data_IF_062082283469
#
_entry.id   IF_062082283469
#
_cell.length_a   1.000
_cell.length_b   1.000
_cell.length_c   1.000
_cell.angle_alpha   90.00
_cell.angle_beta   90.00
_cell.angle_gamma   90.00
#
_symmetry.space_group_name_H-M   'P 1'
#
loop_
_entity.id
_entity.type
_entity.pdbx_description
1 polymer ?
#
# COMPACT_ATOMS: atom_id res chain seq x y z
N UNK A 1 -11.43 21.66 12.07
CA UNK A 1 -11.07 20.30 12.64
C UNK A 1 -11.90 19.52 13.13
N UNK A 2 -12.40 18.17 12.76
CA UNK A 2 -12.94 17.74 13.75
C UNK A 2 -12.22 16.97 14.67
N UNK A 3 -12.41 17.55 15.99
CA UNK A 3 -11.01 16.18 17.17
C UNK A 3 -11.66 15.27 17.21
N UNK A 4 -10.73 14.16 16.67
CA UNK A 4 -10.77 12.71 16.78
C UNK A 4 -10.81 12.51 17.82
N UNK A 5 -12.68 12.20 18.62
CA UNK A 5 -12.40 11.61 20.10
C UNK A 5 -11.27 10.31 20.20
N UNK A 6 -10.33 10.65 21.16
CA UNK A 6 -9.29 9.96 21.43
C UNK A 6 -9.85 8.95 22.24
N UNK A 7 -11.31 8.78 22.75
CA UNK A 7 -11.64 7.91 23.70
C UNK A 7 -11.71 6.53 23.25
N UNK A 8 -11.06 6.45 22.11
CA UNK A 8 -11.40 5.21 21.14
C UNK A 8 -10.11 4.16 21.15
N UNK A 9 -9.14 4.63 21.35
CA UNK A 9 -8.09 4.05 20.44
C UNK A 9 -7.03 3.41 21.71
N UNK A 10 -7.05 2.28 21.40
CA UNK A 10 -6.22 1.28 22.80
C UNK A 10 -5.36 0.33 21.74
N UNK A 11 -4.21 0.88 21.78
CA UNK A 11 -3.26 0.05 20.57
C UNK A 11 -2.85 -0.88 21.65
N UNK A 12 -2.19 -2.09 21.04
CA UNK A 12 -1.47 -3.15 21.32
C UNK A 12 -0.08 -3.22 21.31
N UNK A 13 0.31 -2.72 20.56
CA UNK A 13 1.84 -2.26 20.07
C UNK A 13 2.13 -0.70 19.86
N UNK A 14 3.56 0.09 19.95
CA UNK A 14 3.93 1.32 19.29
C UNK A 14 5.19 1.18 19.09
N UNK A 15 5.38 0.74 17.37
CA UNK A 15 6.78 0.80 16.71
C UNK A 15 7.25 2.69 17.43
N UNK A 16 8.65 2.62 17.78
CA UNK A 16 9.12 3.99 17.93
C UNK A 16 11.09 3.71 18.36
N UNK A 17 11.64 4.83 18.26
CA UNK A 17 13.29 5.09 17.87
C UNK A 17 13.26 4.27 19.50
N UNK A 18 12.60 4.20 20.23
CA UNK A 18 13.34 3.76 21.83
C UNK A 18 13.01 5.10 22.93
N UNK A 19 13.39 5.84 22.22
CA UNK A 19 13.23 7.60 23.20
C UNK A 19 12.07 7.25 24.69
N UNK A 20 13.04 7.37 25.65
CA UNK A 20 12.50 7.13 27.04
C UNK A 20 11.14 7.90 26.70
N UNK A 21 11.18 9.22 26.88
CA UNK A 21 10.19 10.41 27.00
C UNK A 21 8.87 9.69 25.68
N UNK A 22 8.95 8.90 25.01
CA UNK A 22 8.04 8.57 24.02
C UNK A 22 7.44 7.43 24.52
N UNK A 23 8.15 6.20 25.14
CA UNK A 23 7.53 5.10 26.37
C UNK A 23 6.86 5.78 27.08
N UNK A 24 7.36 6.51 28.11
CA UNK A 24 6.84 7.12 29.37
C UNK A 24 5.32 8.13 29.05
N UNK A 25 5.07 8.64 27.97
CA UNK A 25 3.96 8.94 27.86
C UNK A 25 3.07 8.22 26.84
N UNK A 26 3.28 6.88 26.34
CA UNK A 26 2.54 6.17 25.66
C UNK A 26 1.91 5.35 26.61
N UNK A 27 3.05 4.85 27.59
CA UNK A 27 1.96 3.99 28.77
C UNK A 27 1.48 4.72 29.81
N UNK A 28 1.42 6.13 29.83
CA UNK A 28 1.33 6.97 30.88
C UNK A 28 -0.61 7.16 30.33
N UNK A 29 -0.66 7.30 29.02
CA UNK A 29 -1.75 7.15 28.60
C UNK A 29 -2.43 6.04 28.02
N UNK A 30 -2.10 4.74 27.50
CA UNK A 30 -2.26 3.88 27.17
C UNK A 30 -2.50 2.46 28.14
N UNK A 31 -1.10 2.40 29.57
CA UNK A 31 -1.32 1.56 30.24
C UNK A 31 -0.01 1.08 29.59
N UNK A 32 0.23 -0.56 30.55
CA UNK A 32 1.32 -1.42 30.32
C UNK A 32 1.07 -2.13 28.61
N UNK A 33 2.00 -1.90 27.98
CA UNK A 33 1.48 -1.79 26.58
C UNK A 33 3.02 -2.45 25.82
N UNK A 34 2.94 -2.95 24.71
CA UNK A 34 4.49 -3.73 23.76
C UNK A 34 4.89 -2.34 23.26
N UNK A 35 6.13 -2.19 24.12
CA UNK A 35 6.82 -1.25 22.91
C UNK A 35 8.24 -2.36 22.02
N UNK A 36 7.73 -1.47 20.55
CA UNK A 36 8.72 -2.47 19.46
C UNK A 36 9.39 -1.32 19.33
N UNK A 37 10.50 -2.06 18.71
CA UNK A 37 11.75 -1.28 18.01
C UNK A 37 12.32 -0.71 17.26
N UNK A 38 11.82 0.28 16.42
CA UNK A 38 12.11 0.97 14.97
C UNK A 38 13.18 0.08 14.53
N UNK A 39 12.74 -1.16 13.61
CA UNK A 39 14.30 -1.45 13.02
C UNK A 39 15.04 -0.38 12.25
N UNK A 40 14.42 0.63 11.35
CA UNK A 40 15.55 1.64 11.22
C UNK A 40 16.11 2.44 11.93
N UNK A 41 15.65 3.02 13.28
CA UNK A 41 16.37 3.51 14.29
C UNK A 41 17.71 2.74 14.83
N UNK A 42 17.28 1.63 14.92
CA UNK A 42 17.85 0.45 15.53
C UNK A 42 19.19 -0.09 14.78
N UNK A 43 18.88 -0.16 13.09
CA UNK A 43 19.82 -0.60 12.30
C UNK A 43 21.04 0.87 12.07
N UNK A 44 20.45 2.17 11.84
CA UNK A 44 21.19 3.05 11.95
C UNK A 44 22.15 3.28 13.08
N UNK A 45 21.94 3.02 14.44
CA UNK A 45 22.40 2.67 15.32
C UNK A 45 23.26 1.71 15.72
N UNK A 46 23.33 0.63 15.49
CA UNK A 46 24.18 -0.04 14.82
C UNK A 46 25.41 -0.26 14.54
N UNK A 47 24.79 0.48 12.67
CA UNK A 47 25.86 0.78 12.01
C UNK A 47 26.69 1.77 12.09
N UNK A 48 26.14 2.84 12.58
CA UNK A 48 27.25 3.82 13.48
C UNK A 48 28.33 3.51 14.39
N UNK A 49 28.03 2.58 15.07
CA UNK A 49 29.05 1.81 16.02
C UNK A 49 29.50 0.58 15.59
N UNK A 50 29.39 -0.23 14.74
CA UNK A 50 30.15 -1.04 13.41
C UNK A 50 31.09 -0.36 12.74
N UNK A 51 30.97 1.12 12.54
CA UNK A 51 31.94 1.69 11.56
C UNK A 51 32.34 2.27 12.45
N UNK A 52 32.19 2.48 13.98
CA UNK A 52 33.42 3.04 15.00
C UNK A 52 33.95 2.40 15.92
N UNK A 53 33.14 0.87 16.08
CA UNK A 53 34.33 0.13 16.67
C UNK A 53 34.56 -1.44 16.27
N UNK A 54 34.65 -1.79 14.91
CA UNK A 54 34.88 -2.91 14.37
C UNK A 54 35.97 -2.39 12.83
N UNK A 55 36.29 -3.88 12.57
CA UNK A 55 37.33 -3.63 11.97
C UNK A 55 37.04 -3.57 10.37
N UNK A 56 37.34 -2.84 9.56
CA UNK A 56 36.64 -2.25 7.96
C UNK A 56 36.98 -3.35 6.87
N UNK A 57 37.44 -4.43 7.26
CA UNK A 57 37.45 -6.13 6.68
C UNK A 57 36.53 -6.87 6.83
N UNK A 58 35.65 -6.32 8.12
CA UNK A 58 34.81 -7.31 9.13
C UNK A 58 32.89 -6.79 9.26
N UNK A 59 33.01 -5.39 8.92
CA UNK A 59 31.89 -4.83 9.06
C UNK A 59 30.78 -4.38 7.88
N UNK A 60 31.08 -4.92 6.62
CA UNK A 60 30.05 -5.57 5.52
C UNK A 60 29.47 -6.80 6.06
N UNK A 61 29.94 -7.86 6.31
CA UNK A 61 29.71 -9.20 6.91
C UNK A 61 28.90 -9.38 8.17
N UNK A 62 29.36 -8.45 9.57
CA UNK A 62 28.60 -8.48 10.54
C UNK A 62 27.32 -7.11 10.27
N UNK A 63 27.48 -6.26 9.55
CA UNK A 63 25.99 -5.78 9.19
C UNK A 63 25.00 -6.79 8.13
N UNK A 64 25.59 -7.49 7.81
CA UNK A 64 24.67 -8.97 7.11
C UNK A 64 24.20 -9.52 7.75
N UNK A 65 24.78 -9.87 8.98
CA UNK A 65 24.70 -11.18 10.05
C UNK A 65 23.42 -10.55 11.11
N UNK A 66 23.70 -8.80 11.55
CA UNK A 66 22.71 -8.36 11.96
C UNK A 66 21.53 -7.98 10.91
N UNK A 67 21.28 -7.94 9.92
CA UNK A 67 20.30 -7.90 9.22
C UNK A 67 19.21 -9.26 8.34
N UNK A 68 20.39 -10.45 9.59
CA UNK A 68 19.91 -11.85 9.22
C UNK A 68 18.97 -12.19 10.54
N UNK A 69 19.29 -11.39 11.19
CA UNK A 69 18.99 -11.69 12.67
C UNK A 69 17.54 -10.87 12.78
N UNK A 70 17.11 -10.06 11.83
CA UNK A 70 15.88 -8.98 11.90
C UNK A 70 14.57 -9.77 11.43
N UNK A 71 15.44 -11.22 10.08
CA UNK A 71 14.37 -11.99 9.29
C UNK A 71 13.87 -13.13 10.15
N UNK A 72 14.26 -12.83 11.11
CA UNK A 72 13.52 -13.90 12.35
C UNK A 72 12.11 -13.88 12.40
N UNK A 73 11.56 -15.23 12.27
CA UNK A 73 10.10 -15.18 11.89
C UNK A 73 8.88 -15.40 13.42
N UNK A 74 10.05 -15.75 14.51
CA UNK A 74 9.46 -15.80 16.09
C UNK A 74 10.83 -15.77 17.08
N UNK A 75 10.49 -15.30 18.25
CA UNK A 75 11.35 -15.10 19.50
C UNK A 75 11.93 -16.40 19.52
N UNK A 76 11.80 -17.92 19.39
CA UNK A 76 12.48 -18.78 19.04
C UNK A 76 13.86 -19.19 18.24
N UNK A 77 13.28 -18.28 16.87
CA UNK A 77 14.36 -18.23 16.05
C UNK A 77 15.26 -17.27 16.44
N UNK A 78 14.43 -16.03 16.82
CA UNK A 78 15.70 -15.03 17.23
C UNK A 78 16.56 -15.51 18.02
N UNK A 79 16.19 -16.08 19.31
CA UNK A 79 16.91 -16.53 20.58
C UNK A 79 17.88 -17.47 19.83
N UNK A 80 17.76 -18.19 19.40
CA UNK A 80 18.76 -19.45 18.74
C UNK A 80 19.77 -18.65 17.68
N UNK A 81 19.32 -17.46 16.77
CA UNK A 81 20.04 -16.77 16.04
C UNK A 81 21.17 -16.27 16.46
N UNK A 82 20.40 -15.36 17.17
CA UNK A 82 21.27 -14.32 18.49
C UNK A 82 22.83 -15.09 19.15
N UNK A 83 21.89 -16.48 19.78
CA UNK A 83 23.34 -17.18 20.41
C UNK A 83 24.75 -17.61 19.11
N UNK A 84 23.75 -17.67 17.98
CA UNK A 84 24.97 -18.10 16.89
C UNK A 84 25.57 -17.16 16.72
N UNK A 85 25.07 -15.50 16.43
CA UNK A 85 25.69 -14.72 16.04
C UNK A 85 26.88 -13.71 17.39
N UNK A 86 26.47 -13.96 18.57
CA UNK A 86 27.24 -14.27 19.78
C UNK A 86 28.38 -14.85 19.26
N UNK A 87 28.21 -15.98 18.96
CA UNK A 87 29.16 -16.95 19.40
C UNK A 87 30.32 -17.09 18.37
N UNK A 88 29.43 -16.02 16.71
CA UNK A 88 30.65 -16.58 15.77
C UNK A 88 31.81 -14.78 15.89
N UNK A 89 31.04 -14.03 16.49
CA UNK A 89 31.53 -12.77 16.50
C UNK A 89 32.23 -12.23 18.29
N UNK A 90 31.93 -13.28 18.76
CA UNK A 90 32.82 -12.79 20.52
C UNK A 90 33.99 -13.00 20.80
N UNK A 91 34.85 -13.61 20.08
CA UNK A 91 36.23 -14.24 19.46
C UNK A 91 36.92 -12.76 18.85
N UNK A 92 36.20 -12.04 17.85
CA UNK A 92 36.91 -11.17 16.69
C UNK A 92 36.57 -9.75 17.33
N UNK A 93 35.15 -9.64 17.47
CA UNK A 93 34.69 -7.97 17.54
C UNK A 93 34.15 -7.77 19.43
N UNK A 94 35.17 -8.62 20.59
CA UNK A 94 34.21 -8.18 21.83
C UNK A 94 33.69 -7.02 21.74
N UNK A 95 33.92 -6.31 22.04
CA UNK A 95 33.75 -4.91 22.66
C UNK A 95 32.34 -4.27 21.97
N UNK A 96 32.81 -4.69 20.77
CA UNK A 96 30.83 -4.30 19.73
C UNK A 96 29.99 -5.53 20.03
N UNK A 97 30.31 -6.89 20.44
CA UNK A 97 29.16 -7.63 20.95
C UNK A 97 28.76 -7.66 22.33
N UNK A 98 29.95 -7.05 23.22
CA UNK A 98 28.87 -6.90 24.83
C UNK A 98 28.55 -5.81 24.56
N UNK A 99 28.56 -4.37 24.03
CA UNK A 99 27.59 -3.74 23.16
C UNK A 99 25.93 -3.90 22.87
N UNK A 100 26.22 -4.94 21.64
CA UNK A 100 24.99 -4.99 20.84
C UNK A 100 23.97 -6.22 21.85
N UNK A 101 24.56 -6.95 22.41
CA UNK A 101 24.15 -7.78 23.42
C UNK A 101 23.25 -7.36 24.70
N UNK A 102 24.00 -6.51 25.14
CA UNK A 102 23.16 -5.22 26.47
C UNK A 102 22.53 -4.89 25.62
N UNK A 103 22.72 -3.54 24.63
CA UNK A 103 21.58 -2.72 24.39
C UNK A 103 20.32 -4.08 23.51
N UNK A 104 20.43 -4.31 22.21
CA UNK A 104 19.82 -4.67 21.26
C UNK A 104 19.45 -5.85 21.21
N UNK A 105 19.95 -7.03 22.35
CA UNK A 105 19.55 -8.46 22.67
C UNK A 105 19.22 -8.60 24.12
N UNK A 106 18.97 -7.44 24.64
CA UNK A 106 18.37 -7.53 25.96
C UNK A 106 17.31 -6.47 26.47
N UNK A 107 17.97 -5.18 26.45
CA UNK A 107 17.06 -3.97 26.64
C UNK A 107 16.04 -3.83 25.72
N UNK A 108 16.34 -3.78 24.31
CA UNK A 108 16.02 -3.53 23.04
C UNK A 108 15.68 -4.37 21.99
N UNK A 109 15.06 -5.51 22.22
CA UNK A 109 15.51 -6.82 21.79
C UNK A 109 13.99 -6.75 20.33
N UNK A 110 13.21 -6.57 20.53
CA UNK A 110 11.72 -6.22 19.97
C UNK A 110 12.28 -5.44 18.77
N UNK A 111 12.87 -6.20 17.42
CA UNK A 111 13.15 -5.60 16.57
C UNK A 111 13.06 -6.01 15.22
N UNK A 112 13.25 -7.36 15.57
CA UNK A 112 13.26 -8.50 14.15
C UNK A 112 11.02 -8.67 13.83
N UNK A 113 11.46 -9.47 12.63
CA UNK A 113 10.15 -9.04 11.81
C UNK A 113 8.79 -9.78 12.67
N UNK A 114 9.05 -11.34 13.49
CA UNK A 114 8.58 -11.72 14.41
C UNK A 114 7.63 -10.91 15.39
N UNK A 115 7.98 -10.03 15.56
CA UNK A 115 7.83 -8.75 16.43
C UNK A 115 7.09 -7.31 15.96
N UNK A 116 6.15 -7.43 14.95
CA UNK A 116 5.22 -7.39 14.13
C UNK A 116 5.60 -5.46 13.93
N UNK A 117 7.49 -5.58 13.13
CA UNK A 117 7.74 -5.03 12.69
C UNK A 117 7.30 -4.18 11.28
N UNK A 118 7.57 -2.84 10.76
CA UNK A 118 7.46 -2.61 9.43
C UNK A 118 8.90 -2.12 8.74
N UNK A 119 9.01 -2.85 7.90
CA UNK A 119 10.02 -2.82 6.75
C UNK A 119 10.15 -1.50 5.75
N UNK A 120 11.05 -0.50 6.04
CA UNK A 120 11.54 0.44 4.79
C UNK A 120 11.62 -0.23 3.28
N UNK A 121 11.50 -1.34 3.01
CA UNK A 121 11.41 -2.47 1.74
C UNK A 121 11.12 -3.76 1.69
N UNK A 122 9.84 -4.16 2.02
CA UNK A 122 8.91 -5.28 2.30
C UNK A 122 8.38 -5.53 0.39
N UNK A 123 8.98 -6.83 0.42
CA UNK A 123 8.87 -7.03 -1.66
C UNK A 123 6.68 -6.99 -1.36
N UNK A 124 6.50 -6.47 -2.32
CA UNK A 124 4.94 -6.28 -2.54
C UNK A 124 4.00 -7.35 -2.21
N UNK A 125 4.46 -8.18 -2.26
CA UNK A 125 3.65 -9.59 -1.71
C UNK A 125 3.68 -9.56 -0.66
N UNK A 126 4.79 -9.36 0.45
CA UNK A 126 5.00 -9.18 1.91
C UNK A 126 4.12 -8.44 2.51
N UNK A 127 4.39 -7.31 1.61
CA UNK A 127 3.68 -6.05 2.42
C UNK A 127 2.30 -5.97 2.50
N UNK A 128 1.85 -6.63 1.01
CA UNK A 128 0.36 -6.73 1.57
C UNK A 128 0.05 -7.74 2.44
N UNK A 129 0.57 -9.00 2.56
CA UNK A 129 0.02 -9.76 3.46
C UNK A 129 0.35 -9.42 4.86
N UNK A 130 1.23 -9.03 5.32
CA UNK A 130 1.57 -8.01 6.56
C UNK A 130 0.53 -7.11 6.98
N UNK A 131 0.23 -6.55 6.06
CA UNK A 131 -0.46 -5.33 6.09
C UNK A 131 -2.12 -5.71 6.31
N UNK A 132 -1.99 -6.37 5.49
CA UNK A 132 -3.20 -7.41 5.80
C UNK A 132 -3.74 -8.08 7.12
N UNK A 133 -2.73 -8.94 7.45
CA UNK A 133 -2.38 -8.86 8.86
C UNK A 133 -3.05 -8.64 9.77
N UNK A 134 -2.16 -7.05 10.04
CA UNK A 134 -2.46 -6.28 10.68
C UNK A 134 -3.37 -5.31 10.71
N UNK A 135 -4.21 -5.07 9.63
CA UNK A 135 -5.58 -4.60 9.49
C UNK A 135 -6.60 -5.62 9.69
N UNK A 136 -6.35 -6.84 9.54
CA UNK A 136 -7.13 -8.05 9.76
C UNK A 136 -6.91 -8.12 11.42
N UNK A 137 -5.96 -8.33 12.35
CA UNK A 137 -5.63 -8.23 13.29
C UNK A 137 -6.63 -6.84 14.17
N UNK A 138 -6.57 -5.75 13.66
CA UNK A 138 -7.03 -4.33 14.37
C UNK A 138 -8.16 -4.31 14.19
N UNK A 139 -8.81 -5.20 12.50
CA UNK A 139 -10.61 -5.20 12.38
C UNK A 139 -10.93 -6.16 13.73
N UNK A 140 -10.57 -7.17 13.97
CA UNK A 140 -10.73 -8.05 15.06
C UNK A 140 -10.55 -7.69 16.60
N UNK A 141 -9.61 -7.06 16.81
CA UNK A 141 -9.13 -6.54 17.92
C UNK A 141 -10.68 -5.31 18.11
N UNK A 142 -11.07 -4.67 17.34
CA UNK A 142 -11.77 -3.75 17.51
C UNK A 142 -13.40 -3.99 17.61
N UNK A 143 -13.76 -5.44 17.56
CA UNK A 143 -14.59 -6.05 17.99
C UNK A 143 -14.95 -5.53 19.76
N UNK A 144 -13.97 -5.40 20.34
CA UNK A 144 -14.56 -5.17 21.68
C UNK A 144 -14.82 -3.54 21.84
N UNK A 145 -15.93 -3.02 21.50
CA UNK A 145 -16.58 -1.59 21.37
C UNK A 145 -17.77 -1.53 20.32
N UNK A 146 -19.18 -1.75 20.23
CA UNK A 146 -19.76 -0.60 19.76
C UNK A 146 -19.96 -0.31 18.19
N UNK A 147 -19.59 -1.14 17.05
CA UNK A 147 -20.00 -1.19 15.78
C UNK A 147 -20.38 -2.08 15.07
N UNK A 148 -21.98 -2.35 15.70
CA UNK A 148 -22.16 -3.72 14.91
C UNK A 148 -22.73 -3.18 13.38
N UNK A 149 -21.56 -4.06 12.69
CA UNK A 149 -21.58 -4.28 11.05
C UNK A 149 -22.79 -4.68 10.72
N UNK A 150 -23.70 -3.47 10.33
CA UNK A 150 -25.42 -3.55 9.94
C UNK A 150 -24.72 -4.68 8.00
N UNK A 151 -24.90 -6.47 8.66
CA UNK A 151 -24.68 -7.36 7.62
C UNK A 151 -26.15 -7.22 6.32
N UNK A 152 -27.12 -6.56 7.05
CA UNK A 152 -27.83 -6.25 6.06
C UNK A 152 -27.93 -4.82 5.09
N UNK A 153 -27.62 -4.81 3.73
CA UNK A 153 -26.85 -3.64 3.31
C UNK A 153 -28.80 -2.85 3.17
N UNK A 154 -28.93 -1.70 4.18
CA UNK A 154 -30.40 -0.82 4.14
C UNK A 154 -29.52 0.28 3.27
N UNK A 155 -30.51 -0.10 2.08
CA UNK A 155 -30.55 1.46 0.94
C UNK A 155 -31.41 2.41 1.66
N UNK A 156 -30.14 3.80 1.81
CA UNK A 156 -31.27 4.94 2.61
C UNK A 156 -32.44 5.36 1.37
N UNK A 157 -33.42 5.87 2.08
CA UNK A 157 -34.14 6.69 1.27
C UNK A 157 -34.07 7.84 0.44
N UNK A 158 -32.85 8.52 0.54
CA UNK A 158 -31.80 9.34 -0.14
C UNK A 158 -31.44 8.71 -1.21
N UNK A 159 -30.57 7.59 -1.13
CA UNK A 159 -29.84 7.06 -2.21
C UNK A 159 -31.01 6.30 -3.38
N UNK A 160 -32.01 5.76 -2.68
CA UNK A 160 -33.40 5.31 -3.54
C UNK A 160 -34.06 6.85 -4.41
N UNK A 161 -33.96 7.79 -3.89
CA UNK A 161 -34.67 8.87 -4.35
C UNK A 161 -33.38 9.34 -5.13
N UNK A 162 -32.21 9.29 -5.08
CA UNK A 162 -31.35 9.98 -6.04
C UNK A 162 -31.19 8.89 -7.21
N UNK A 163 -31.26 7.39 -7.03
CA UNK A 163 -31.08 6.77 -8.17
C UNK A 163 -32.41 6.47 -8.75
N UNK A 164 -33.53 7.05 -8.34
CA UNK A 164 -35.21 7.15 -9.20
C UNK A 164 -34.82 8.09 -9.99
N UNK A 165 -34.31 9.39 -9.03
CA UNK A 165 -34.10 10.22 -10.27
C UNK A 165 -32.82 10.34 -11.27
N UNK A 166 -31.75 9.45 -11.26
CA UNK A 166 -31.20 9.42 -11.63
C UNK A 166 -31.58 8.46 -12.92
N UNK A 167 -32.59 7.27 -12.79
CA UNK A 167 -33.07 6.63 -14.17
C UNK A 167 -34.01 7.57 -14.78
N UNK A 168 -34.67 8.41 -14.00
CA UNK A 168 -35.71 9.95 -15.40
C UNK A 168 -34.98 10.55 -16.00
N UNK A 169 -33.74 10.58 -15.52
CA UNK A 169 -32.30 11.18 -16.35
C UNK A 169 -32.69 10.54 -18.30
N UNK A 170 -32.66 9.45 -18.00
CA UNK A 170 -33.05 8.35 -19.60
C UNK A 170 -32.11 8.49 -20.54
N UNK A 171 -30.45 8.42 -19.33
CA UNK A 171 -29.42 8.24 -19.70
C UNK A 171 -29.34 7.21 -21.01
N UNK A 172 -28.69 6.99 -22.05
CA UNK A 172 -27.68 5.99 -22.52
C UNK A 172 -27.15 5.18 -22.05
N UNK A 173 -27.25 3.70 -22.21
CA UNK A 173 -26.23 2.28 -21.57
C UNK A 173 -26.27 1.62 -22.78
N UNK A 174 -25.01 1.59 -22.92
CA UNK A 174 -24.42 0.17 -23.34
C UNK A 174 -23.71 -0.90 -22.52
N UNK A 175 -24.65 -2.23 -23.00
CA UNK A 175 -23.63 -3.52 -22.87
C UNK A 175 -22.54 -3.79 -23.69
N UNK A 176 -21.72 -4.46 -23.35
CA UNK A 176 -20.56 -5.40 -24.60
C UNK A 176 -20.15 -6.79 -23.46
N UNK A 177 -20.13 -7.67 -24.00
CA UNK A 177 -20.02 -9.13 -23.41
C UNK A 177 -18.67 -9.20 -23.85
N UNK A 178 -17.89 -9.82 -22.49
CA UNK A 178 -16.39 -10.04 -23.01
C UNK A 178 -16.14 -11.09 -22.34
N UNK A 179 -15.91 -12.18 -22.00
CA UNK A 179 -14.99 -13.36 -21.38
C UNK A 179 -16.06 -13.97 -20.20
N UNK A 180 -17.43 -13.84 -20.31
CA UNK A 180 -18.82 -14.43 -19.33
C UNK A 180 -18.83 -13.17 -18.71
N UNK A 181 -18.28 -11.82 -18.55
CA UNK A 181 -18.61 -10.50 -17.49
C UNK A 181 -19.04 -9.73 -18.91
N UNK A 182 -20.15 -8.93 -18.21
CA UNK A 182 -21.34 -8.27 -18.80
C UNK A 182 -20.44 -6.43 -18.57
N UNK A 183 -19.89 -6.32 -19.21
CA UNK A 183 -19.70 -4.87 -18.92
C UNK A 183 -20.88 -3.26 -19.60
N UNK A 184 -20.65 -2.93 -18.45
CA UNK A 184 -22.20 -1.66 -18.87
C UNK A 184 -21.29 -0.09 -18.69
N UNK A 185 -21.06 0.61 -20.05
CA UNK A 185 -20.92 1.68 -19.82
C UNK A 185 -22.06 2.92 -19.62
N UNK A 186 -21.77 4.05 -19.24
CA UNK A 186 -22.79 4.77 -18.91
C UNK A 186 -22.37 6.18 -18.99
N UNK A 187 -22.61 7.70 -19.53
CA UNK A 187 -22.26 8.74 -19.82
C UNK A 187 -22.10 9.37 -18.64
N UNK A 188 -21.04 10.28 -18.02
CA UNK A 188 -20.52 10.72 -16.62
C UNK A 188 -21.33 12.27 -16.63
N UNK A 189 -21.05 12.80 -15.21
CA UNK A 189 -21.48 13.91 -15.15
C UNK A 189 -23.43 13.90 -15.67
N UNK A 190 -23.49 15.15 -16.16
CA UNK A 190 -24.84 15.31 -16.89
C UNK A 190 -25.25 14.66 -18.06
N UNK A 191 -24.37 13.97 -18.59
CA UNK A 191 -24.01 13.50 -20.29
C UNK A 191 -25.47 12.81 -20.22
N UNK A 192 -26.27 12.49 -21.00
CA UNK A 192 -27.53 11.62 -21.56
C UNK A 192 -27.32 10.30 -22.73
N UNK A 193 -26.05 10.95 -23.51
CA UNK A 193 -25.28 10.20 -24.49
C UNK A 193 -24.21 9.44 -24.75
N UNK A 194 -23.59 8.82 -24.95
CA UNK A 194 -22.00 7.93 -24.75
C UNK A 194 -21.74 8.00 -25.74
N UNK A 195 -20.76 9.50 -25.81
CA UNK A 195 -20.13 9.78 -27.09
C UNK A 195 -18.62 9.13 -27.04
N UNK A 196 -18.19 9.05 -28.56
CA UNK A 196 -16.81 8.19 -28.64
C UNK A 196 -15.77 9.09 -27.79
N UNK A 197 -15.78 10.02 -27.12
CA UNK A 197 -15.06 10.88 -26.60
C UNK A 197 -14.33 10.50 -25.45
N UNK A 198 -15.32 9.22 -24.86
CA UNK A 198 -14.59 8.76 -23.75
C UNK A 198 -13.52 7.50 -24.05
N UNK A 199 -13.71 6.83 -25.13
CA UNK A 199 -12.55 5.93 -25.26
C UNK A 199 -11.50 6.38 -25.87
N UNK A 200 -10.68 6.55 -24.60
CA UNK A 200 -9.43 7.16 -24.53
C UNK A 200 -8.64 5.85 -25.82
N UNK A 201 -7.40 6.69 -26.47
CA UNK A 201 -6.75 6.12 -27.72
C UNK A 201 -5.66 5.10 -26.70
N UNK A 202 -5.85 4.55 -25.44
CA UNK A 202 -5.00 4.07 -24.82
C UNK A 202 -5.80 2.80 -24.61
N UNK A 203 -7.35 2.35 -24.02
CA UNK A 203 -8.02 1.74 -23.63
C UNK A 203 -8.02 1.05 -24.96
N UNK A 204 -8.39 1.36 -26.52
CA UNK A 204 -8.50 1.12 -27.91
C UNK A 204 -7.30 -0.04 -28.15
N UNK A 205 -6.11 0.76 -27.61
CA UNK A 205 -4.77 0.37 -27.68
C UNK A 205 -4.58 -1.07 -26.88
N UNK A 206 -5.18 -1.08 -25.78
CA UNK A 206 -4.59 -2.45 -24.86
C UNK A 206 -5.53 -3.23 -25.45
N UNK A 207 -6.72 -3.25 -25.26
CA UNK A 207 -7.40 -4.27 -25.98
C UNK A 207 -7.36 -4.87 -27.24
N UNK A 208 -6.67 -4.21 -28.20
CA UNK A 208 -5.95 -4.79 -29.46
C UNK A 208 -4.79 -5.44 -28.92
N UNK A 209 -3.85 -5.41 -28.15
CA UNK A 209 -2.80 -5.34 -27.41
C UNK A 209 -3.47 -6.89 -27.09
N UNK A 210 -4.14 -7.13 -26.24
CA UNK A 210 -4.39 -8.07 -25.31
C UNK A 210 -5.46 -9.24 -26.41
N UNK A 211 -5.49 -8.94 -27.72
CA UNK A 211 -6.33 -10.06 -28.54
C UNK A 211 -7.58 -10.02 -28.24
N UNK A 212 -8.09 -9.28 -27.65
CA UNK A 212 -10.13 -8.73 -27.12
C UNK A 212 -10.87 -8.21 -28.58
N UNK A 213 -9.70 -7.26 -29.16
CA UNK A 213 -10.93 -6.50 -30.16
C UNK A 213 -9.48 -7.02 -31.92
N UNK A 214 -9.60 -7.28 -32.54
CA UNK A 214 -9.29 -6.82 -34.01
C UNK A 214 -9.85 -5.54 -34.36
N UNK A 215 -8.29 -5.07 -35.09
CA UNK A 215 -8.51 -3.19 -35.81
C UNK A 215 -9.16 -3.70 -37.43
N UNK A 216 -9.81 -2.92 -37.77
CA UNK A 216 -9.93 -2.58 -38.80
C UNK A 216 -8.87 -2.39 -39.93
N UNK A 217 -9.26 -3.33 -40.96
CA UNK A 217 -7.98 -2.95 -42.06
C UNK A 217 -7.34 -1.84 -42.73
N UNK A 218 -8.69 -0.73 -42.34
CA UNK A 218 -8.24 0.63 -43.07
C UNK A 218 -7.62 1.22 -41.97
N UNK A 219 -7.53 0.33 -40.76
CA UNK A 219 -6.37 1.33 -39.84
C UNK A 219 -4.79 0.89 -39.50
N UNK A 220 -4.54 -0.40 -40.17
CA UNK A 220 -3.64 -0.99 -40.28
C UNK A 220 -2.65 -0.28 -41.55
N UNK A 221 -3.33 0.01 -42.56
CA UNK A 221 -2.69 0.65 -43.82
C UNK A 221 -2.29 1.84 -43.75
N UNK A 222 -2.36 2.25 -42.39
CA UNK A 222 -1.46 3.84 -42.46
C UNK A 222 0.36 3.49 -41.13
N UNK A 223 1.16 4.70 -41.93
CA UNK A 223 2.08 4.07 -41.58
C UNK A 223 2.69 5.26 -40.34
N UNK A 224 3.50 4.59 -39.03
CA UNK A 224 3.34 5.30 -38.34
C UNK A 224 3.97 6.63 -38.10
N UNK A 225 3.40 7.63 -37.65
CA UNK A 225 3.50 8.79 -37.93
C UNK A 225 2.81 9.56 -39.13
N UNK A 226 2.10 9.10 -39.87
CA UNK A 226 1.23 9.54 -40.75
C UNK A 226 -0.25 10.01 -40.58
N UNK A 227 -0.47 11.45 -40.28
CA UNK A 227 -1.77 11.98 -40.68
C UNK A 227 -2.58 11.48 -41.19
N UNK A 228 -4.15 10.51 -41.24
CA UNK A 228 -4.99 10.89 -42.48
C UNK A 228 -5.63 12.39 -42.75
N UNK A 229 -5.13 12.39 -44.52
CA UNK A 229 -6.19 13.86 -44.25
C UNK A 229 -7.32 14.10 -43.51
N UNK A 230 -7.51 15.14 -43.33
CA UNK A 230 -8.44 15.91 -42.63
C UNK A 230 -9.93 16.15 -43.58
N UNK A 231 -10.99 15.01 -43.76
CA UNK A 231 -11.76 15.30 -44.88
C UNK A 231 -12.47 16.59 -44.65
N UNK A 232 -12.02 17.61 -46.11
CA UNK A 232 -12.91 18.77 -46.54
C UNK A 232 -14.41 19.03 -46.40
N UNK A 233 -15.04 19.80 -45.54
CA UNK A 233 -16.77 19.42 -45.38
C UNK A 233 -17.00 19.94 -46.72
N UNK A 234 -17.54 19.08 -47.12
CA UNK A 234 -18.38 19.13 -48.93
C UNK A 234 -19.43 20.13 -48.64
N UNK A 235 -19.67 21.11 -49.70
CA UNK A 235 -20.63 22.34 -50.14
C UNK A 235 -20.71 23.09 -48.98
N UNK A 236 -20.40 24.44 -48.84
CA UNK A 236 -20.56 25.99 -48.83
C UNK A 236 -21.66 26.35 -50.15
N UNK A 237 -22.96 26.60 -48.95
CA UNK A 237 -24.21 27.02 -49.70
C UNK A 237 -23.63 28.29 -49.57
N UNK A 238 -24.33 28.62 -50.67
CA UNK A 238 -24.13 30.63 -50.99
C UNK A 238 -24.60 31.39 -50.15
N UNK A 239 -24.11 32.59 -49.59
CA UNK A 239 -24.54 34.14 -49.25
C UNK A 239 -25.66 34.58 -49.52
N UNK A 240 -26.66 34.24 -49.06
CA UNK A 240 -27.77 35.37 -49.71
C UNK A 240 -27.56 36.70 -49.62
N UNK A 241 -27.63 37.14 -50.40
CA UNK A 241 -27.45 39.18 -50.68
C UNK A 241 -28.70 39.41 -50.62
N UNK A 242 -29.16 39.91 -49.38
CA UNK A 242 -30.76 40.79 -48.89
C UNK A 242 -30.33 42.14 -50.10
N UNK A 243 -31.02 42.22 -50.69
CA UNK A 243 -31.24 43.74 -51.22
C UNK A 243 -32.87 43.73 -50.75
#
# INVERSE_FOLDING_TARGET
MKKLNLEEIDPDFLIADGADAIRNAFQDVFGEKTMVMCWAHMRRNVVKKIESMVKKSEQEDLVNDVESLQLAQDERIFIKASNLFVKKWSKKETNFIEYFQNEWLTTHNAWYEGENTLRERLPLSRFKVLAFEIVEKWSKCYERGLKKYNYKQTISLELWTTGYQWVKLNKSILSTECDNLVQYYIPAGDETKITNKFMCKHVVGMAIRLNHCKPPPAAKNVKIGEKRRRGRPSKSKKAEIHD
#
